data_IF_543273828410
#
_entry.id   IF_543273828410
#
_cell.length_a   1.000
_cell.length_b   1.000
_cell.length_c   1.000
_cell.angle_alpha   90.00
_cell.angle_beta   90.00
_cell.angle_gamma   90.00
#
_symmetry.space_group_name_H-M   'P 1'
#
loop_
_entity.id
_entity.type
_entity.pdbx_description
1 polymer ?
#
# COMPACT_ATOMS: atom_id res chain seq x y z
N UNK A 1 -20.59 0.63 0.34
CA UNK A 1 -19.83 -0.07 0.04
C UNK A 1 -19.49 -0.66 1.54
N UNK A 2 -19.80 -2.03 1.74
CA UNK A 2 -19.76 -2.31 3.14
C UNK A 2 -18.14 -2.58 3.65
N UNK A 3 -17.94 -2.53 4.60
CA UNK A 3 -16.61 -3.13 5.28
C UNK A 3 -16.61 -4.50 5.20
N UNK A 4 -15.30 -4.77 4.74
CA UNK A 4 -15.71 -6.40 4.43
C UNK A 4 -14.00 -6.43 5.90
N UNK A 5 -13.47 -7.78 5.36
CA UNK A 5 -12.04 -7.92 6.60
C UNK A 5 -11.75 -6.73 6.72
N UNK A 6 -10.86 -6.51 7.89
CA UNK A 6 -10.48 -5.73 8.44
C UNK A 6 -9.18 -5.79 9.07
N UNK A 7 -8.09 -5.35 9.44
CA UNK A 7 -6.81 -5.49 9.83
C UNK A 7 -6.51 -4.39 10.73
N UNK A 8 -6.32 -4.17 12.10
CA UNK A 8 -5.47 -3.23 12.82
C UNK A 8 -4.54 -3.49 12.83
N UNK A 9 -3.39 -2.67 13.01
CA UNK A 9 -2.10 -2.18 12.80
C UNK A 9 -1.56 -1.01 13.56
N UNK A 10 -0.59 -1.61 14.39
CA UNK A 10 0.39 -0.89 15.14
C UNK A 10 1.79 -0.09 14.56
N UNK A 11 1.73 -0.36 13.40
CA UNK A 11 2.72 0.30 12.37
C UNK A 11 2.32 0.06 11.14
N UNK A 12 3.71 0.10 9.99
CA UNK A 12 3.30 0.04 8.77
C UNK A 12 3.54 -1.37 8.45
N UNK A 13 4.68 -2.06 9.82
CA UNK A 13 5.23 -3.63 9.51
C UNK A 13 4.43 -4.40 9.59
N UNK A 14 3.12 -3.99 10.84
CA UNK A 14 2.02 -4.72 10.40
C UNK A 14 1.48 -5.13 9.12
N UNK A 15 1.21 -4.18 8.42
CA UNK A 15 0.48 -3.96 6.99
C UNK A 15 1.30 -4.94 6.37
N UNK A 16 2.54 -4.71 6.08
CA UNK A 16 3.63 -5.25 5.04
C UNK A 16 3.63 -6.97 5.72
N UNK A 17 3.59 -7.31 6.73
CA UNK A 17 3.13 -8.74 7.30
C UNK A 17 2.21 -9.34 6.42
N UNK A 18 1.68 -8.52 6.65
CA UNK A 18 -0.48 -9.26 6.16
C UNK A 18 0.07 -9.50 4.53
N UNK A 19 0.41 -8.24 4.46
CA UNK A 19 0.68 -8.26 2.58
C UNK A 19 1.73 -9.84 1.75
N UNK A 20 2.85 -9.83 2.93
CA UNK A 20 3.25 -10.94 2.50
C UNK A 20 2.70 -12.06 2.82
N UNK A 21 2.03 -12.20 3.51
CA UNK A 21 1.85 -13.58 3.70
C UNK A 21 -0.02 -13.47 3.01
N UNK A 22 -0.68 -12.32 2.89
CA UNK A 22 -1.87 -12.76 2.07
C UNK A 22 -2.21 -12.04 0.63
N UNK A 23 -0.80 -11.38 0.59
CA UNK A 23 -1.01 -10.34 -0.81
C UNK A 23 -1.19 -10.98 -1.75
N UNK A 24 -0.80 -12.55 -2.12
CA UNK A 24 -0.77 -12.68 -3.42
C UNK A 24 -2.47 -13.48 -3.60
N UNK A 25 -3.42 -14.20 -2.80
CA UNK A 25 -4.58 -14.64 -2.66
C UNK A 25 -6.10 -13.46 -2.14
N UNK A 26 -5.62 -12.71 -1.50
CA UNK A 26 -6.47 -11.51 -1.20
C UNK A 26 -6.92 -10.62 -2.24
N UNK A 27 -8.17 -10.78 -2.06
CA UNK A 27 -8.67 -9.66 -3.66
C UNK A 27 -8.72 -8.02 -2.71
N UNK A 28 -8.62 -7.76 -1.06
CA UNK A 28 -9.19 -6.70 -0.76
C UNK A 28 -8.85 -6.45 1.06
N UNK A 29 -8.48 -5.44 1.62
CA UNK A 29 -8.33 -5.61 3.11
C UNK A 29 -8.67 -3.96 3.21
N UNK A 30 -9.24 -3.66 4.67
CA UNK A 30 -9.52 -2.84 5.13
C UNK A 30 -8.73 -2.33 6.55
N UNK A 31 -7.93 -1.50 5.98
CA UNK A 31 -7.02 -1.14 7.37
C UNK A 31 -7.40 -0.22 7.79
N UNK A 32 -7.67 -0.06 9.43
CA UNK A 32 -8.35 0.39 10.43
C UNK A 32 -7.14 1.74 11.00
N UNK A 33 -7.59 2.74 10.79
CA UNK A 33 -6.79 4.29 11.23
C UNK A 33 -7.14 4.45 12.28
N UNK A 34 -6.33 5.47 12.99
CA UNK A 34 -6.70 6.15 13.92
C UNK A 34 -7.01 7.82 13.57
N UNK A 35 -7.88 8.74 13.56
CA UNK A 35 -8.03 10.10 13.40
C UNK A 35 -7.09 10.46 13.93
N UNK A 36 -6.52 11.61 13.34
CA UNK A 36 -5.56 12.54 13.77
C UNK A 36 -5.61 12.87 15.34
N UNK A 37 -6.92 13.12 15.56
CA UNK A 37 -7.45 14.27 16.62
C UNK A 37 -7.93 13.28 18.09
N UNK A 38 -8.09 11.88 17.42
CA UNK A 38 -8.08 10.87 18.44
C UNK A 38 -6.27 11.18 19.38
N UNK A 39 -5.65 11.35 19.07
CA UNK A 39 -4.32 11.10 19.62
C UNK A 39 -3.61 9.59 20.05
N UNK A 40 -4.75 8.97 19.09
CA UNK A 40 -4.27 7.26 19.19
C UNK A 40 -3.40 6.98 17.58
N UNK A 41 -3.34 7.97 16.97
CA UNK A 41 -2.64 7.74 15.60
C UNK A 41 -1.29 7.04 15.73
N UNK A 42 -1.49 5.57 15.12
CA UNK A 42 0.41 4.97 15.39
C UNK A 42 0.97 4.58 13.84
N UNK A 43 -0.08 4.78 13.01
CA UNK A 43 0.22 4.71 11.32
C UNK A 43 -0.13 5.99 10.59
N UNK A 44 0.74 6.39 9.81
CA UNK A 44 -0.34 7.02 8.80
C UNK A 44 -0.60 6.73 7.56
N UNK A 45 -1.50 7.35 7.31
CA UNK A 45 -1.95 7.53 5.86
C UNK A 45 -0.96 6.99 4.77
N UNK A 46 0.11 7.77 4.72
CA UNK A 46 1.12 7.64 3.59
C UNK A 46 1.88 6.34 3.43
N UNK A 47 2.07 5.93 4.88
CA UNK A 47 3.01 5.05 5.43
C UNK A 47 2.52 3.78 5.10
N UNK A 48 1.31 3.90 4.98
CA UNK A 48 -0.16 2.88 4.61
C UNK A 48 0.67 2.65 2.71
N UNK A 49 0.34 3.84 2.20
CA UNK A 49 0.13 3.72 1.26
C UNK A 49 2.03 3.52 0.50
N UNK A 50 2.86 3.97 0.92
CA UNK A 50 4.10 3.56 0.79
C UNK A 50 4.10 1.70 1.23
N UNK A 51 3.87 1.02 1.43
CA UNK A 51 3.66 -0.21 2.21
C UNK A 51 3.02 -0.93 1.09
N UNK A 52 1.46 -0.34 0.95
CA UNK A 52 0.83 -1.28 -0.20
C UNK A 52 1.52 -1.00 -1.72
N UNK A 53 2.21 -0.16 -1.77
CA UNK A 53 2.36 0.32 -3.28
C UNK A 53 4.18 -0.87 -3.68
N UNK A 54 5.15 -0.92 -2.19
CA UNK A 54 5.71 -2.05 -2.35
C UNK A 54 5.65 -3.38 -2.39
N UNK A 55 4.20 -3.97 -2.29
CA UNK A 55 4.19 -4.95 -2.47
C UNK A 55 2.83 -5.36 -3.35
N UNK A 56 2.41 -4.41 -4.21
CA UNK A 56 1.58 -3.86 -6.07
C UNK A 56 0.24 -3.89 -5.33
N UNK A 57 -0.54 -3.45 -4.15
CA UNK A 57 -1.32 -2.80 -4.03
C UNK A 57 -1.49 -1.60 -4.09
N UNK A 58 -2.89 -0.83 -3.87
CA UNK A 58 -2.96 0.45 -4.21
C UNK A 58 -4.11 0.43 -2.97
N UNK A 59 -4.72 1.90 -2.21
CA UNK A 59 -5.80 2.62 -1.93
C UNK A 59 -6.88 2.61 -2.30
N UNK A 60 -7.89 2.35 -2.20
CA UNK A 60 -9.19 2.63 -2.71
C UNK A 60 -9.92 3.46 -1.60
N UNK A 61 -11.30 3.42 -1.55
CA UNK A 61 -12.58 4.02 -0.31
C UNK A 61 -11.97 4.19 1.08
N UNK A 62 -12.37 5.11 1.43
CA UNK A 62 -12.32 5.48 2.51
C UNK A 62 -13.49 5.08 3.68
N UNK A 63 -13.76 5.07 4.96
CA UNK A 63 -15.39 4.71 5.22
C UNK A 63 -14.66 5.20 6.52
N UNK A 64 -15.92 5.79 7.25
CA UNK A 64 -15.59 6.62 8.81
C UNK A 64 -16.48 5.22 9.45
N UNK A 65 -15.49 4.96 10.95
CA UNK A 65 -16.16 4.15 11.30
C UNK A 65 -17.00 5.02 12.52
N UNK A 66 -16.10 5.74 13.49
CA UNK A 66 -17.09 6.47 14.30
C UNK A 66 -15.70 7.25 14.48
N UNK A 67 -15.76 8.30 15.96
CA UNK A 67 -15.32 9.49 15.92
C UNK A 67 -14.17 9.73 16.30
N UNK A 68 -13.33 8.59 16.65
CA UNK A 68 -12.15 8.35 16.24
C UNK A 68 -11.24 7.36 15.28
N UNK A 69 -12.09 6.48 14.86
CA UNK A 69 -11.27 5.73 13.59
C UNK A 69 -11.69 5.67 12.46
N UNK A 70 -11.19 4.85 11.18
CA UNK A 70 -11.88 5.04 9.67
C UNK A 70 -10.46 3.83 9.55
N UNK A 71 -11.58 3.24 8.12
CA UNK A 71 -11.36 2.11 7.95
C UNK A 71 -10.51 2.57 5.84
N UNK A 72 -9.99 2.03 5.73
CA UNK A 72 -8.80 2.75 4.39
C UNK A 72 -9.24 1.47 3.60
N UNK A 73 -9.49 1.27 2.55
CA UNK A 73 -9.35 0.31 2.18
C UNK A 73 -8.30 -0.19 0.82
N UNK A 74 -8.05 -1.17 0.66
CA UNK A 74 -6.29 -1.17 -0.18
C UNK A 74 -6.78 -3.26 -1.16
N UNK A 75 -6.48 -2.67 -2.43
CA UNK A 75 -6.74 -3.91 -3.71
C UNK A 75 -5.18 -4.05 -3.99
N UNK A 76 -5.43 -4.91 -4.55
CA UNK A 76 -3.82 -5.67 -5.72
C UNK A 76 -4.26 -4.62 -6.81
N UNK A 77 -3.05 -3.86 -7.16
CA UNK A 77 -3.15 -3.30 -8.52
C UNK A 77 -2.86 -3.80 -9.92
N UNK A 78 -3.27 -3.68 -10.53
CA UNK A 78 -3.95 -4.17 -11.62
C UNK A 78 -2.85 -3.48 -12.53
N UNK A 79 -2.20 -4.49 -13.54
CA UNK A 79 -1.43 -3.88 -14.29
C UNK A 79 -1.47 -1.96 -15.05
N UNK A 80 -2.31 -2.56 -15.54
CA UNK A 80 -3.11 -0.93 -16.36
C UNK A 80 -3.95 -0.03 -15.67
N UNK A 81 -3.51 0.30 -13.93
CA UNK A 81 -4.19 0.70 -13.15
C UNK A 81 -3.50 2.22 -13.63
N UNK A 82 -4.41 3.22 -13.41
CA UNK A 82 -3.64 4.68 -13.24
C UNK A 82 -2.80 5.32 -12.21
N UNK A 83 -1.81 5.45 -12.93
CA UNK A 83 -0.29 5.95 -12.03
C UNK A 83 -0.24 7.11 -11.60
N UNK A 84 -0.36 7.92 -10.79
CA UNK A 84 -0.20 9.05 -11.06
C UNK A 84 1.38 9.63 -10.71
N UNK A 85 1.54 10.96 -11.20
CA UNK A 85 3.29 11.13 -10.73
C UNK A 85 3.42 11.19 -8.99
N UNK A 86 2.50 11.38 -8.15
CA UNK A 86 3.35 10.80 -6.78
C UNK A 86 3.40 9.69 -6.69
N UNK A 87 2.21 8.81 -7.45
CA UNK A 87 2.45 7.04 -6.99
C UNK A 87 4.14 6.79 -7.57
N UNK A 88 4.19 7.59 -8.86
CA UNK A 88 5.35 6.93 -9.51
C UNK A 88 6.47 7.51 -8.77
N UNK A 89 6.78 8.33 -8.31
CA UNK A 89 7.41 8.82 -7.07
C UNK A 89 8.11 8.38 -6.23
N UNK A 90 6.77 7.65 -5.86
CA UNK A 90 7.05 6.78 -4.43
C UNK A 90 7.03 5.49 -4.80
N UNK A 91 7.20 4.95 -5.90
CA UNK A 91 7.61 3.78 -6.34
C UNK A 91 9.18 3.93 -6.62
N UNK A 92 9.78 4.74 -7.32
CA UNK A 92 10.60 4.76 -7.12
C UNK A 92 11.60 5.61 -6.20
N UNK A 93 11.22 5.70 -5.40
CA UNK A 93 11.63 6.22 -3.99
C UNK A 93 11.95 4.44 -3.12
N UNK A 94 10.92 3.98 -3.20
CA UNK A 94 10.95 2.60 -2.83
C UNK A 94 12.18 1.59 -3.38
N UNK A 95 12.14 1.31 -4.58
CA UNK A 95 13.29 0.96 -5.33
C UNK A 95 14.20 1.21 -5.04
N UNK A 96 14.89 2.82 -5.00
CA UNK A 96 16.28 2.96 -4.64
C UNK A 96 16.82 2.42 -2.79
N UNK A 97 15.55 2.49 -2.19
CA UNK A 97 15.91 1.93 -0.59
C UNK A 97 15.74 1.17 -0.49
N UNK A 98 15.52 0.13 -1.56
CA UNK A 98 15.55 -1.34 -1.17
C UNK A 98 14.18 -1.92 -0.74
N UNK A 99 13.01 -1.19 -0.99
CA UNK A 99 11.84 -1.74 0.11
C UNK A 99 10.98 -2.47 -1.15
N UNK A 100 11.25 -2.44 -2.48
CA UNK A 100 10.03 -2.26 -3.61
C UNK A 100 10.38 -4.13 -3.48
N UNK A 101 9.18 -4.87 -3.72
CA UNK A 101 9.17 -6.26 -3.52
C UNK A 101 8.74 -6.76 -4.76
N UNK A 102 9.08 -8.22 -5.27
CA UNK A 102 8.97 -9.18 -6.35
C UNK A 102 7.29 -8.56 -6.63
N UNK A 103 6.64 -8.64 -5.93
CA UNK A 103 5.38 -8.48 -5.96
C UNK A 103 5.02 -6.82 -6.68
N UNK A 104 5.63 -5.91 -6.06
CA UNK A 104 5.74 -4.34 -6.15
C UNK A 104 5.91 -4.21 -7.69
N UNK A 105 7.22 -4.55 -7.88
CA UNK A 105 8.02 -4.58 -9.60
C UNK A 105 7.04 -5.50 -10.54
N UNK A 106 6.21 -6.47 -9.92
CA UNK A 106 5.59 -6.67 -11.41
C UNK A 106 4.09 -6.04 -11.75
N UNK A 107 3.87 -4.83 -10.50
CA UNK A 107 2.68 -4.24 -11.20
C UNK A 107 3.14 -2.70 -11.16
N UNK A 108 4.34 -2.44 -11.93
CA UNK A 108 5.04 -1.15 -11.92
C UNK A 108 4.76 -0.93 -13.40
N UNK A 109 3.95 0.12 -13.60
CA UNK A 109 4.26 0.91 -15.34
C UNK A 109 5.25 0.38 -15.67
N UNK A 110 5.77 0.22 -17.64
CA UNK A 110 6.90 0.50 -17.97
C UNK A 110 7.59 1.46 -17.93
N UNK A 111 7.09 2.86 -18.10
CA UNK A 111 8.00 4.12 -17.11
C UNK A 111 8.99 3.90 -16.59
N UNK A 112 8.68 2.90 -15.47
CA UNK A 112 8.83 3.12 -13.86
C UNK A 112 9.73 2.11 -13.75
N UNK A 113 9.88 1.26 -14.90
CA UNK A 113 10.90 -0.22 -14.87
C UNK A 113 12.53 0.20 -14.45
N UNK A 114 12.71 -0.61 -13.77
CA UNK A 114 14.38 -0.03 -12.85
C UNK A 114 15.46 -0.52 -13.99
N UNK A 115 15.82 0.77 -14.63
CA UNK A 115 16.59 0.50 -15.83
C UNK A 115 18.13 0.20 -15.92
N UNK A 116 18.74 -0.36 -14.08
CA UNK A 116 20.03 -0.73 -13.63
C UNK A 116 20.00 -2.06 -13.52
N UNK A 117 18.80 -2.73 -13.37
CA UNK A 117 18.55 -4.24 -12.61
C UNK A 117 18.64 -4.74 -14.59
N UNK A 118 18.47 -4.11 -15.33
CA UNK A 118 18.66 -4.80 -16.38
C UNK A 118 19.88 -4.75 -17.16
N UNK A 119 20.61 -3.88 -16.58
CA UNK A 119 21.56 -4.16 -17.39
C UNK A 119 22.65 -4.06 -16.40
N UNK A 120 22.99 -4.50 -15.76
CA UNK A 120 23.49 -4.77 -15.24
C UNK A 120 24.06 -5.83 -15.34
N UNK A 121 24.63 -5.10 -15.98
CA UNK A 121 25.10 -5.60 -16.51
C UNK A 121 25.27 -6.24 -16.92
#
# INVERSE_FOLDING_TARGET
MEIGETLEVNGPDDFADWLRRHGATSSAIWVILYKKASGKQRVTYDELVATALAYGWIDGQMKSIDGEKYAQRFTPRKKKSNWTPANKALAKALIATGRMTPAGYAALPDDVQIPTLGRRR
#
